data_IF_876472991293
#
_entry.id   IF_876472991293
#
_cell.length_a   1.000
_cell.length_b   1.000
_cell.length_c   1.000
_cell.angle_alpha   90.00
_cell.angle_beta   90.00
_cell.angle_gamma   90.00
#
_symmetry.space_group_name_H-M   'P 1'
#
loop_
_entity.id
_entity.type
_entity.pdbx_description
1 polymer ?
#
# COMPACT_ATOMS: atom_id res chain seq x y z
N UNK A 1 -50.23 -7.37 13.47
CA UNK A 1 -49.87 -8.19 12.33
C UNK A 1 -49.08 -9.32 12.56
N UNK A 2 -50.24 -10.22 12.50
CA UNK A 2 -49.61 -11.77 12.09
C UNK A 2 -48.00 -12.23 11.38
N UNK A 3 -47.66 -13.20 11.60
CA UNK A 3 -46.20 -13.68 10.86
C UNK A 3 -47.22 -14.59 9.47
N UNK A 4 -45.98 -14.39 8.43
CA UNK A 4 -46.37 -15.43 7.35
C UNK A 4 -44.96 -16.25 6.70
N UNK A 5 -44.67 -16.75 7.21
CA UNK A 5 -43.81 -18.17 6.78
C UNK A 5 -43.82 -18.99 6.17
N UNK A 6 -42.71 -19.06 5.05
CA UNK A 6 -43.11 -20.26 3.87
C UNK A 6 -41.20 -20.76 3.83
N UNK A 7 -40.91 -21.59 4.21
CA UNK A 7 -40.96 -23.03 4.17
C UNK A 7 -41.15 -23.91 2.81
N UNK A 8 -40.26 -24.34 2.41
CA UNK A 8 -39.96 -25.57 2.57
C UNK A 8 -38.87 -25.77 1.41
N UNK A 9 -37.57 -25.91 2.29
CA UNK A 9 -36.72 -27.69 1.97
C UNK A 9 -36.49 -28.22 0.73
N UNK A 10 -35.57 -28.43 0.50
CA UNK A 10 -35.00 -30.00 -0.28
C UNK A 10 -33.42 -30.09 -0.46
N UNK A 11 -32.80 -30.64 0.69
CA UNK A 11 -31.73 -31.42 0.87
C UNK A 11 -32.13 -32.46 0.08
N UNK A 12 -30.66 -33.32 -0.60
CA UNK A 12 -30.00 -34.58 -0.17
C UNK A 12 -28.71 -34.05 -0.43
N UNK A 13 -27.88 -35.14 0.64
CA UNK A 13 -26.96 -35.87 0.92
C UNK A 13 -26.14 -35.68 0.08
N UNK A 14 -24.54 -35.41 -0.26
CA UNK A 14 -23.57 -35.85 0.03
C UNK A 14 -23.01 -36.38 0.56
N UNK A 15 -22.50 -37.75 0.40
CA UNK A 15 -21.55 -38.68 0.93
C UNK A 15 -20.04 -38.04 1.51
N UNK A 16 -19.27 -38.42 2.25
CA UNK A 16 -17.79 -37.44 2.88
C UNK A 16 -16.88 -37.77 2.31
N UNK A 17 -15.55 -37.13 2.24
CA UNK A 17 -14.30 -37.41 2.27
C UNK A 17 -13.97 -36.23 3.39
N UNK A 18 -13.31 -37.26 4.46
CA UNK A 18 -12.68 -36.46 4.95
C UNK A 18 -11.04 -36.97 4.68
N UNK A 19 -10.79 -35.33 3.77
CA UNK A 19 -9.54 -35.23 3.19
C UNK A 19 -8.95 -34.79 4.65
N UNK A 20 -7.96 -35.73 5.13
CA UNK A 20 -7.10 -34.76 6.13
C UNK A 20 -5.69 -34.18 5.34
N UNK A 21 -6.14 -33.37 5.31
CA UNK A 21 -5.02 -32.15 4.45
C UNK A 21 -3.69 -31.14 5.84
N UNK A 22 -2.61 -32.12 6.05
CA UNK A 22 -2.01 -31.49 6.33
C UNK A 22 -1.55 -29.94 6.41
N UNK A 23 -2.18 -29.25 6.35
CA UNK A 23 -1.50 -27.95 6.13
C UNK A 23 -0.22 -27.86 6.21
N UNK A 24 0.91 -27.63 5.59
CA UNK A 24 2.26 -27.17 6.72
C UNK A 24 2.51 -25.82 6.77
N UNK A 25 2.13 -25.23 7.98
CA UNK A 25 2.36 -23.83 8.45
C UNK A 25 4.10 -23.33 7.89
N UNK A 26 3.90 -22.26 6.50
CA UNK A 26 4.99 -22.30 5.85
C UNK A 26 4.66 -20.34 6.94
N UNK A 27 5.50 -20.33 7.67
CA UNK A 27 5.28 -18.99 8.55
C UNK A 27 6.42 -18.85 7.81
N UNK A 28 6.94 -17.98 6.62
CA UNK A 28 7.20 -17.23 6.28
C UNK A 28 6.66 -15.47 5.35
N UNK A 29 6.08 -14.99 6.11
CA UNK A 29 5.92 -13.94 6.08
C UNK A 29 6.55 -12.41 6.51
N UNK A 30 7.31 -11.91 7.24
CA UNK A 30 8.13 -11.05 7.99
C UNK A 30 9.57 -10.95 6.76
N UNK A 31 10.31 -11.24 6.22
CA UNK A 31 11.35 -10.82 5.79
C UNK A 31 10.67 -10.15 4.11
N UNK A 32 10.20 -10.56 3.59
CA UNK A 32 9.78 -10.03 2.37
C UNK A 32 8.53 -8.84 2.74
N UNK A 33 7.66 -8.89 3.56
CA UNK A 33 7.17 -7.96 4.10
C UNK A 33 7.56 -6.24 4.81
N UNK A 34 9.22 -6.49 5.64
CA UNK A 34 10.06 -5.72 6.03
C UNK A 34 10.50 -5.15 4.43
N UNK A 35 10.91 -5.82 3.42
CA UNK A 35 12.18 -5.21 2.52
C UNK A 35 11.21 -4.25 1.51
N UNK A 36 9.62 -4.53 1.66
CA UNK A 36 8.44 -3.74 0.95
C UNK A 36 8.55 -2.50 1.49
N UNK A 37 8.62 -2.46 2.77
CA UNK A 37 8.45 -1.37 3.76
C UNK A 37 9.61 -0.65 3.52
N UNK A 38 10.67 -1.04 3.61
CA UNK A 38 12.04 -0.06 3.29
C UNK A 38 11.90 0.55 2.14
N UNK A 39 12.04 -0.57 0.99
CA UNK A 39 11.95 0.02 -0.47
C UNK A 39 10.29 1.12 -0.54
N UNK A 40 9.46 1.25 0.04
CA UNK A 40 8.15 2.15 -0.10
C UNK A 40 8.48 3.70 1.28
N UNK A 41 9.63 3.37 2.01
CA UNK A 41 9.88 4.51 2.61
C UNK A 41 11.19 4.97 1.48
N UNK A 42 12.27 4.45 0.85
CA UNK A 42 12.83 5.00 0.32
C UNK A 42 12.32 5.92 -0.70
N UNK A 43 10.98 5.11 -1.10
CA UNK A 43 10.63 5.83 -2.22
C UNK A 43 10.11 7.32 -1.99
N UNK A 44 9.63 7.52 -0.96
CA UNK A 44 9.01 8.38 -0.03
C UNK A 44 9.99 9.36 0.38
N UNK A 45 11.20 8.60 1.05
CA UNK A 45 12.36 10.27 1.02
C UNK A 45 13.19 10.51 -0.19
N UNK A 46 13.07 9.19 -1.39
CA UNK A 46 13.19 10.05 -2.65
C UNK A 46 12.52 11.04 -3.28
N UNK A 47 11.27 11.05 -2.93
CA UNK A 47 10.03 12.28 -3.77
C UNK A 47 10.34 13.10 -2.90
N UNK A 48 10.17 13.03 -1.70
CA UNK A 48 10.11 14.45 -0.43
C UNK A 48 11.20 15.55 -1.62
N UNK A 49 12.73 14.76 -1.21
CA UNK A 49 14.37 15.67 -2.03
C UNK A 49 13.83 16.05 -3.21
N UNK A 50 13.28 15.48 -4.49
CA UNK A 50 12.32 15.51 -5.40
C UNK A 50 11.75 16.71 -5.26
N UNK A 51 10.52 16.78 -4.60
CA UNK A 51 9.80 18.40 -4.47
C UNK A 51 10.39 19.17 -3.92
N UNK A 52 11.61 18.74 -2.96
CA UNK A 52 12.70 19.81 -2.23
C UNK A 52 13.43 21.23 -3.66
N UNK A 53 13.85 20.01 -4.30
CA UNK A 53 14.83 20.49 -5.56
C UNK A 53 14.18 21.03 -6.78
N UNK A 54 12.99 20.85 -6.65
CA UNK A 54 11.93 21.79 -7.77
C UNK A 54 11.11 22.76 -6.95
N UNK A 55 10.87 22.84 -5.71
CA UNK A 55 10.61 24.00 -5.10
C UNK A 55 11.55 25.14 -5.28
N UNK A 56 12.90 24.66 -5.00
CA UNK A 56 14.28 25.76 -5.23
C UNK A 56 14.33 25.79 -6.77
N UNK A 57 13.59 25.41 -7.56
CA UNK A 57 14.28 25.78 -9.09
C UNK A 57 15.28 24.70 -9.53
N UNK A 58 16.20 24.09 -8.74
CA UNK A 58 17.32 23.43 -8.67
C UNK A 58 17.74 22.11 -9.66
N UNK A 59 15.99 21.56 -9.91
CA UNK A 59 16.61 20.62 -10.91
C UNK A 59 17.34 20.68 -12.39
N UNK A 60 18.18 19.86 -12.50
CA UNK A 60 18.94 19.69 -13.70
C UNK A 60 18.14 18.81 -15.07
N UNK A 61 17.94 19.07 -15.94
CA UNK A 61 17.69 18.24 -16.98
C UNK A 61 17.46 16.67 -16.62
N UNK A 62 18.16 16.15 -16.20
CA UNK A 62 18.75 14.54 -15.83
C UNK A 62 17.92 14.70 -14.93
N UNK A 63 17.96 15.30 -13.82
CA UNK A 63 17.17 15.24 -12.37
C UNK A 63 15.77 15.15 -12.64
N UNK A 64 15.35 16.04 -13.50
CA UNK A 64 13.32 16.12 -13.67
C UNK A 64 13.00 14.84 -14.53
N UNK A 65 13.77 13.79 -14.99
CA UNK A 65 13.57 12.78 -15.98
C UNK A 65 13.57 11.47 -14.34
N UNK A 66 14.93 11.56 -13.60
CA UNK A 66 14.99 11.09 -12.39
C UNK A 66 13.93 10.83 -11.66
N UNK A 67 13.40 11.96 -11.08
CA UNK A 67 12.76 12.31 -10.19
C UNK A 67 11.16 12.20 -10.60
N UNK A 68 10.48 12.19 -11.99
CA UNK A 68 9.74 11.90 -12.71
C UNK A 68 9.55 10.12 -12.61
N UNK A 69 10.46 9.37 -12.38
CA UNK A 69 10.27 7.63 -12.73
C UNK A 69 10.38 7.61 -10.91
N UNK A 70 10.60 8.41 -9.85
CA UNK A 70 10.83 8.29 -8.51
C UNK A 70 9.10 8.60 -8.24
N UNK A 71 8.70 9.18 -9.06
CA UNK A 71 7.07 10.06 -8.77
C UNK A 71 6.05 8.94 -9.35
N UNK A 72 6.51 8.25 -10.53
CA UNK A 72 5.65 6.99 -10.85
C UNK A 72 6.02 6.08 -10.35
N UNK A 73 6.93 5.42 -9.95
CA UNK A 73 7.30 4.55 -9.10
C UNK A 73 6.71 4.46 -7.63
N UNK A 74 6.78 5.45 -7.26
CA UNK A 74 5.78 5.68 -5.58
C UNK A 74 4.88 5.64 -6.03
N UNK A 75 3.77 6.42 -6.85
CA UNK A 75 2.55 6.74 -7.44
C UNK A 75 2.28 4.95 -6.94
N UNK A 76 2.97 4.09 -8.39
CA UNK A 76 2.43 2.86 -8.60
C UNK A 76 2.69 1.55 -7.23
N UNK A 77 3.79 1.52 -6.16
CA UNK A 77 3.68 1.12 -5.66
C UNK A 77 3.36 1.02 -4.35
N UNK A 78 2.96 2.36 -3.51
CA UNK A 78 2.92 2.50 -2.72
C UNK A 78 1.26 3.45 -2.67
N UNK A 79 1.02 4.29 -3.38
CA UNK A 79 -0.57 4.37 -3.61
C UNK A 79 -1.35 3.96 -4.33
N UNK A 80 -1.04 2.37 -5.23
CA UNK A 80 -2.03 2.17 -6.29
C UNK A 80 -1.85 2.88 -7.14
N UNK A 81 -1.18 3.24 -7.64
CA UNK A 81 -1.42 4.41 -8.52
C UNK A 81 -2.23 5.62 -8.44
N UNK A 82 -2.61 5.58 -7.38
CA UNK A 82 -3.67 7.16 -6.69
C UNK A 82 -2.61 8.22 -6.81
N UNK A 83 -3.21 9.03 -7.80
CA UNK A 83 -2.31 10.53 -7.85
C UNK A 83 -2.72 11.18 -6.40
N UNK A 84 -4.26 10.91 -6.09
CA UNK A 84 -4.89 11.67 -5.28
C UNK A 84 -4.57 11.17 -3.45
N UNK A 85 -3.85 10.10 -3.30
CA UNK A 85 -3.76 9.10 -2.31
C UNK A 85 -2.37 9.85 -2.04
N UNK A 86 -1.40 9.95 -3.29
CA UNK A 86 0.25 10.56 -3.07
C UNK A 86 -0.20 12.00 -2.60
N UNK A 87 -0.83 13.08 -3.33
CA UNK A 87 -1.11 13.88 -2.75
C UNK A 87 -1.77 14.81 -1.43
N UNK A 88 -2.68 13.63 -1.06
CA UNK A 88 -3.12 13.96 0.33
C UNK A 88 -2.18 13.48 1.32
N UNK A 89 -1.18 13.00 1.03
CA UNK A 89 -0.29 12.43 1.47
C UNK A 89 0.89 13.05 1.77
N UNK A 90 1.32 13.92 0.69
CA UNK A 90 2.20 14.47 0.32
C UNK A 90 1.99 16.02 1.08
N UNK A 91 0.45 16.28 0.88
CA UNK A 91 -0.27 17.80 1.73
C UNK A 91 0.39 17.47 3.07
N UNK A 92 0.02 16.45 4.07
CA UNK A 92 0.06 16.02 5.48
C UNK A 92 1.18 15.82 5.96
N UNK A 93 2.22 15.65 4.97
CA UNK A 93 3.71 16.01 5.27
C UNK A 93 4.55 17.05 5.42
N UNK A 94 3.70 17.78 4.50
CA UNK A 94 4.17 19.40 4.63
C UNK A 94 3.35 20.06 5.85
N UNK A 95 2.40 19.78 6.22
CA UNK A 95 1.17 20.45 7.36
C UNK A 95 2.06 20.31 8.86
N UNK A 96 3.02 19.11 8.93
CA UNK A 96 4.25 18.35 10.02
C UNK A 96 5.03 19.84 10.97
N UNK A 97 4.85 20.09 11.92
CA UNK A 97 6.25 20.84 12.14
C UNK A 97 7.33 20.38 12.45
N UNK A 98 8.20 20.67 11.64
CA UNK A 98 9.57 20.38 11.83
C UNK A 98 10.24 19.35 12.33
N UNK A 99 9.59 17.84 12.55
CA UNK A 99 9.71 17.25 13.09
C UNK A 99 10.04 16.04 11.84
N UNK A 100 10.94 15.24 12.10
CA UNK A 100 10.85 13.98 10.58
C UNK A 100 9.59 13.35 10.95
N UNK A 101 9.32 13.49 9.30
CA UNK A 101 7.69 12.08 9.68
C UNK A 101 8.18 10.56 10.65
N UNK A 102 6.79 10.80 11.43
CA UNK A 102 7.11 9.88 12.23
C UNK A 102 6.96 8.45 11.47
N UNK A 103 7.92 8.07 11.67
CA UNK A 103 7.63 6.51 10.99
C UNK A 103 6.28 6.25 10.45
N UNK A 104 6.35 6.28 9.01
CA UNK A 104 5.36 5.78 8.10
C UNK A 104 5.47 4.13 8.03
N UNK A 105 4.64 3.75 8.94
CA UNK A 105 4.22 2.45 9.46
C UNK A 105 3.86 2.10 8.11
N UNK A 106 4.33 0.54 7.25
CA UNK A 106 3.84 -0.17 7.22
C UNK A 106 3.25 -0.81 8.73
#
# INVERSE_FOLDING_TARGET
MNMSMCCRVLAPLVVGMAFAASEPAAAFPSSVGRDACNQAETLKTSYLRCEALAQDGALSGSGIAECSEIYETLKRRVFDGSYSALRAWYEATEELPSHPPRGLRC
#
